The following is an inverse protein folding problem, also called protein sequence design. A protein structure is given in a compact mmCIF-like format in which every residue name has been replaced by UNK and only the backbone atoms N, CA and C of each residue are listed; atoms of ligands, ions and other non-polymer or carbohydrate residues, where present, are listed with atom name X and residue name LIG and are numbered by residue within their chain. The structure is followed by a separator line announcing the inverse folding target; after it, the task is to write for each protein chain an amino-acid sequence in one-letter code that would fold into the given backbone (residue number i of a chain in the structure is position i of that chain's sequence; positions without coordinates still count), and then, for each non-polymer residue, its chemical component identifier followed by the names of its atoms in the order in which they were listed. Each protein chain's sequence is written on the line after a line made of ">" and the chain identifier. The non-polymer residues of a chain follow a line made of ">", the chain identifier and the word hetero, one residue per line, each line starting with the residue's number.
data_IF_328755779859
#
_entry.id   IF_328755779859
#
_cell.length_a   1.000
_cell.length_b   1.000
_cell.length_c   1.000
_cell.angle_alpha   90.00
_cell.angle_beta   90.00
_cell.angle_gamma   90.00
#
_symmetry.space_group_name_H-M   'P 1'
#
loop_
_entity.id
_entity.type
_entity.pdbx_description
1 polymer ?
#
# COMPACT_ATOMS: atom_id res chain seq x y z
N UNK A 1 -2.89 -2.59 -9.31
CA UNK A 1 -1.73 -1.00 -9.01
C UNK A 1 -1.50 -1.92 -7.81
N UNK A 2 0.03 -1.00 -7.88
CA UNK A 2 1.02 -1.75 -6.55
C UNK A 2 1.11 -0.69 -5.97
N UNK A 3 1.04 -0.49 -4.39
CA UNK A 3 0.87 0.45 -3.88
C UNK A 3 1.63 0.27 -2.54
N UNK A 4 2.15 1.03 -1.59
CA UNK A 4 3.07 1.02 -0.48
C UNK A 4 2.53 0.93 0.72
N UNK A 5 2.30 0.27 1.40
CA UNK A 5 1.30 0.55 2.78
C UNK A 5 1.72 1.09 4.25
N UNK A 6 2.06 1.56 5.00
CA UNK A 6 2.67 1.63 6.45
C UNK A 6 2.23 0.74 7.38
N UNK A 7 2.84 0.47 8.57
CA UNK A 7 2.97 -0.61 9.33
C UNK A 7 1.58 -0.31 10.07
N UNK A 8 0.67 0.59 9.98
CA UNK A 8 -0.63 1.00 10.02
C UNK A 8 -1.68 0.58 9.21
N UNK A 9 -1.44 0.12 8.28
CA UNK A 9 -2.14 -0.11 7.22
C UNK A 9 -2.85 0.74 6.49
N UNK A 10 -2.14 2.48 6.60
CA UNK A 10 -2.31 3.20 5.74
C UNK A 10 -1.17 3.30 4.14
N UNK A 11 -1.94 3.70 3.09
CA UNK A 11 -1.58 3.40 1.73
C UNK A 11 -0.48 5.18 1.83
N UNK A 12 0.69 4.80 1.85
CA UNK A 12 1.60 5.42 1.62
C UNK A 12 1.62 5.86 0.02
N UNK A 13 1.17 8.00 -0.25
CA UNK A 13 1.46 7.94 -1.66
C UNK A 13 2.68 8.93 -2.13
N UNK A 14 3.30 9.54 -0.96
CA UNK A 14 4.68 9.96 -1.02
C UNK A 14 5.71 9.14 -0.28
N UNK A 15 7.13 9.80 -0.61
CA UNK A 15 8.10 9.32 0.45
C UNK A 15 9.37 9.02 -0.79
N UNK A 16 10.26 8.41 -0.03
CA UNK A 16 11.46 8.43 -1.74
C UNK A 16 10.71 6.85 -1.97
N UNK A 17 11.33 7.04 -3.25
CA UNK A 17 11.13 6.02 -4.16
C UNK A 17 12.20 4.61 -4.07
N UNK A 18 13.25 4.55 -3.20
CA UNK A 18 14.18 3.88 -2.94
C UNK A 18 14.27 4.00 -1.64
N UNK A 19 14.35 2.63 -1.06
CA UNK A 19 13.99 2.68 0.48
C UNK A 19 15.03 1.04 0.44
N UNK A 20 16.07 0.96 0.86
CA UNK A 20 17.00 -0.04 1.69
C UNK A 20 16.32 -0.69 2.70
N UNK A 21 15.43 -1.84 1.97
CA UNK A 21 14.93 -2.58 3.08
C UNK A 21 13.63 -2.43 3.24
N UNK A 22 13.08 -1.70 2.40
CA UNK A 22 11.20 -1.60 2.10
C UNK A 22 10.31 -2.59 1.48
N UNK A 23 11.25 -3.52 1.04
CA UNK A 23 10.13 -4.52 0.27
C UNK A 23 9.23 -5.56 0.71
N UNK A 24 8.90 -5.22 2.04
CA UNK A 24 7.76 -5.95 2.67
C UNK A 24 6.19 -5.38 2.74
N UNK A 25 6.30 -4.09 2.14
CA UNK A 25 5.22 -3.02 2.68
C UNK A 25 4.51 -2.43 0.80
N UNK A 26 4.83 -4.00 0.00
CA UNK A 26 4.03 -3.54 -1.05
C UNK A 26 2.61 -4.73 -1.38
N UNK A 27 1.30 -3.98 -1.38
CA UNK A 27 0.43 -4.24 -1.79
C UNK A 27 -0.37 -4.32 -3.43
N UNK A 28 -0.88 -5.67 -3.77
CA UNK A 28 -1.19 -5.48 -5.07
C UNK A 28 -2.86 -5.07 -4.80
N UNK A 29 -3.55 -4.20 -5.67
CA UNK A 29 -5.11 -3.75 -5.59
C UNK A 29 -5.80 -3.82 -7.20
N UNK A 30 -7.09 -3.83 -6.58
CA UNK A 30 -7.74 -3.33 -8.01
C UNK A 30 -7.74 -1.75 -8.00
N UNK A 31 -8.28 -1.02 -9.76
CA UNK A 31 -8.15 0.24 -9.87
C UNK A 31 -9.31 0.83 -8.54
N UNK A 32 -10.09 0.03 -8.10
CA UNK A 32 -11.23 0.87 -7.47
C UNK A 32 -10.72 1.34 -5.99
N UNK A 33 -10.16 0.16 -5.40
CA UNK A 33 -9.74 0.30 -4.32
C UNK A 33 -8.66 1.18 -4.17
N UNK A 34 -7.66 1.21 -5.20
CA UNK A 34 -6.65 2.84 -5.41
C UNK A 34 -6.80 3.67 -5.33
N UNK A 35 -8.29 4.17 -6.14
CA UNK A 35 -8.74 5.67 -6.20
C UNK A 35 -9.75 5.60 -5.04
N UNK A 36 -10.27 4.59 -4.01
CA UNK A 36 -10.70 5.22 -3.09
C UNK A 36 -9.87 5.22 -1.82
N UNK A 37 -8.33 4.69 -2.08
CA UNK A 37 -7.56 4.66 -0.78
C UNK A 37 -7.78 3.71 0.18
N UNK A 38 -8.60 2.70 -0.36
CA UNK A 38 -8.97 1.21 0.81
C UNK A 38 -7.97 0.15 0.55
N UNK A 39 -7.37 -0.35 1.09
CA UNK A 39 -6.76 -1.93 1.51
C UNK A 39 -7.71 -3.38 0.93
N UNK A 40 -8.98 -2.82 1.10
CA UNK A 40 -9.82 -3.59 1.15
C UNK A 40 -10.34 -4.45 2.67
N UNK A 41 -11.39 -4.96 2.95
CA UNK A 41 -11.71 -6.08 4.05
C UNK A 41 -10.56 -6.96 3.94
N UNK A 42 -9.97 -7.45 3.68
CA UNK A 42 -9.01 -8.96 3.30
C UNK A 42 -7.94 -8.48 3.73
N UNK A 43 -7.33 -7.27 3.59
CA UNK A 43 -6.03 -6.66 4.40
C UNK A 43 -5.55 -6.64 5.97
N UNK A 44 -6.68 -6.48 6.21
CA UNK A 44 -6.86 -6.22 7.93
C UNK A 44 -6.92 -7.57 8.62
N UNK A 45 -5.45 -8.76 8.40
CA UNK A 45 -5.02 -10.32 9.41
C UNK A 45 -3.92 -9.63 9.64
#
# INVERSE_FOLDING_TARGET
>A
MIVRVSEDGSIMRSGDQVEIGGNERYLSLCRKCFYSGTIGPFVRR
#
